data_IF_824467160745
#
_entry.id   IF_824467160745
#
_cell.length_a   1.000
_cell.length_b   1.000
_cell.length_c   1.000
_cell.angle_alpha   90.00
_cell.angle_beta   90.00
_cell.angle_gamma   90.00
#
_symmetry.space_group_name_H-M   'P 1'
#
loop_
_entity.id
_entity.type
_entity.pdbx_description
1 polymer ?
#
# COMPACT_ATOMS: atom_id res chain seq x y z
N UNK A 1 -7.81 -13.97 -6.84
CA UNK A 1 -7.16 -14.70 -5.67
C UNK A 1 -7.76 -16.49 -5.17
N UNK A 2 -8.89 -16.31 -4.83
CA UNK A 2 -9.34 -17.19 -3.98
C UNK A 2 -9.91 -18.61 -5.21
N UNK A 3 -10.13 -18.20 -6.12
CA UNK A 3 -10.47 -19.19 -7.02
C UNK A 3 -9.06 -20.01 -7.61
N UNK A 4 -7.98 -19.66 -7.56
CA UNK A 4 -6.60 -20.11 -7.47
C UNK A 4 -5.73 -20.83 -6.80
N UNK A 5 -6.04 -19.65 -5.11
CA UNK A 5 -5.71 -20.65 -4.07
C UNK A 5 -6.07 -22.10 -3.78
N UNK A 6 -7.54 -22.22 -4.45
CA UNK A 6 -8.17 -23.57 -4.02
C UNK A 6 -7.49 -24.54 -4.90
N UNK A 7 -6.89 -24.33 -5.78
CA UNK A 7 -6.05 -25.15 -6.60
C UNK A 7 -4.04 -25.68 -6.44
N UNK A 8 -3.93 -24.94 -5.27
CA UNK A 8 -2.13 -24.90 -5.36
C UNK A 8 -1.33 -24.45 -5.60
N UNK A 9 -1.72 -23.02 -6.70
CA UNK A 9 -0.85 -22.44 -6.87
C UNK A 9 0.08 -21.29 -6.72
N UNK A 10 1.11 -21.78 -6.73
CA UNK A 10 2.04 -20.66 -6.29
C UNK A 10 2.12 -19.07 -5.53
N UNK A 11 2.28 -18.47 -4.62
CA UNK A 11 1.95 -17.30 -4.24
C UNK A 11 2.24 -16.01 -5.49
N UNK A 12 3.49 -16.28 -6.11
CA UNK A 12 3.40 -15.64 -6.98
C UNK A 12 2.36 -15.57 -8.62
N UNK A 13 1.96 -16.54 -8.96
CA UNK A 13 1.01 -16.04 -10.23
C UNK A 13 -0.24 -15.91 -9.19
N UNK A 14 -0.82 -16.14 -8.07
CA UNK A 14 -1.47 -15.71 -7.50
C UNK A 14 -1.62 -14.12 -7.44
N UNK A 15 -0.58 -13.58 -7.37
CA UNK A 15 -0.33 -12.23 -6.94
C UNK A 15 -0.34 -11.80 -8.23
N UNK A 16 0.24 -11.98 -9.28
CA UNK A 16 -0.01 -12.00 -10.64
C UNK A 16 -1.09 -11.74 -11.50
N UNK A 17 -1.94 -12.85 -11.21
CA UNK A 17 -4.10 -12.65 -11.69
C UNK A 17 -4.50 -11.67 -10.86
N UNK A 18 -3.78 -11.72 -9.34
CA UNK A 18 -4.82 -10.81 -8.36
C UNK A 18 -4.53 -9.27 -9.08
N UNK A 19 -3.32 -8.83 -9.15
CA UNK A 19 -3.19 -7.50 -9.90
C UNK A 19 -3.47 -7.29 -11.22
N UNK A 20 -4.40 -8.16 -11.82
CA UNK A 20 -4.71 -7.66 -12.96
C UNK A 20 -5.89 -7.11 -13.16
N UNK A 21 -6.78 -7.18 -12.22
CA UNK A 21 -8.15 -6.62 -12.40
C UNK A 21 -8.38 -5.12 -12.04
N UNK A 22 -7.78 -4.56 -10.93
CA UNK A 22 -7.20 -3.17 -10.55
C UNK A 22 -6.58 -2.71 -11.94
N UNK A 23 -5.81 -2.71 -12.41
CA UNK A 23 -5.28 -2.65 -14.14
C UNK A 23 -6.27 -2.36 -15.08
N UNK A 24 -7.28 -3.18 -15.15
CA UNK A 24 -7.79 -3.55 -15.94
C UNK A 24 -8.89 -2.34 -15.84
N UNK A 25 -9.26 -2.27 -14.63
CA UNK A 25 -10.55 -1.34 -14.52
C UNK A 25 -9.86 0.05 -14.69
N UNK A 26 -8.89 0.38 -14.03
CA UNK A 26 -8.20 1.68 -14.85
C UNK A 26 -7.93 1.92 -16.21
N UNK A 27 -7.72 0.55 -17.00
CA UNK A 27 -7.41 1.01 -18.29
C UNK A 27 -9.02 1.15 -18.81
N UNK A 28 -10.13 0.41 -18.44
CA UNK A 28 -11.48 0.04 -19.15
C UNK A 28 -11.92 1.69 -18.64
N UNK A 29 -11.99 2.37 -17.44
CA UNK A 29 -12.31 3.62 -17.26
C UNK A 29 -11.36 5.05 -17.89
N UNK A 30 -10.29 4.52 -18.65
CA UNK A 30 -9.51 5.31 -18.93
C UNK A 30 -10.24 5.24 -20.47
N UNK A 31 -10.45 4.14 -21.38
CA UNK A 31 -11.33 4.29 -22.12
C UNK A 31 -12.43 4.43 -22.53
N UNK A 32 -13.71 4.16 -21.35
CA UNK A 32 -14.79 4.72 -21.25
C UNK A 32 -14.79 6.51 -21.22
N UNK A 33 -13.15 7.28 -21.43
CA UNK A 33 -12.99 8.40 -21.04
C UNK A 33 -14.12 9.30 -19.85
N UNK A 34 -14.03 8.54 -18.79
CA UNK A 34 -14.35 9.31 -17.40
C UNK A 34 -13.67 9.66 -16.99
N UNK A 35 -13.88 11.56 -16.84
CA UNK A 35 -13.39 11.89 -16.02
C UNK A 35 -12.73 11.91 -14.20
N UNK A 36 -11.83 10.67 -14.32
CA UNK A 36 -11.48 10.07 -13.32
C UNK A 36 -10.20 9.65 -13.42
N UNK A 37 -9.59 9.97 -12.08
CA UNK A 37 -7.82 9.65 -12.03
C UNK A 37 -7.68 8.40 -12.03
N UNK A 38 -7.45 7.43 -13.53
CA UNK A 38 -7.24 6.04 -13.29
C UNK A 38 -6.04 5.73 -12.99
N UNK A 39 -4.98 6.33 -12.44
CA UNK A 39 -4.09 5.78 -11.85
C UNK A 39 -3.99 5.74 -10.56
N UNK A 40 -4.77 6.98 -10.00
CA UNK A 40 -5.50 6.60 -8.49
C UNK A 40 -6.08 5.37 -8.62
N UNK A 41 -7.10 4.80 -9.22
CA UNK A 41 -7.61 3.50 -9.07
C UNK A 41 -7.18 2.49 -8.70
N UNK A 42 -5.77 2.21 -9.79
CA UNK A 42 -4.96 1.61 -10.24
C UNK A 42 -4.38 1.21 -8.86
N UNK A 43 -3.51 2.52 -8.46
CA UNK A 43 -2.57 2.57 -7.25
C UNK A 43 -4.08 2.16 -5.48
N UNK A 44 -4.59 2.28 -5.77
CA UNK A 44 -5.88 2.16 -4.69
C UNK A 44 -5.95 0.92 -5.08
N UNK A 45 -6.25 -0.13 -5.90
CA UNK A 45 -6.77 -1.04 -5.76
C UNK A 45 -5.48 -2.04 -5.46
N UNK A 46 -4.36 -1.72 -6.37
CA UNK A 46 -3.01 -2.54 -5.41
C UNK A 46 -2.76 -2.32 -4.36
N UNK A 47 -2.77 -1.64 -3.84
CA UNK A 47 -2.41 -1.09 -2.21
C UNK A 47 -3.09 -2.27 -1.22
N UNK A 48 -4.35 -2.94 -2.01
CA UNK A 48 -4.71 -4.43 -0.81
C UNK A 48 -3.66 -5.39 -1.50
N UNK A 49 -2.58 -5.43 -2.27
CA UNK A 49 -2.16 -6.48 -3.09
C UNK A 49 -0.33 -6.33 -1.83
N UNK A 50 -0.36 -5.28 -1.09
CA UNK A 50 0.96 -5.11 -0.94
C UNK A 50 1.61 -6.36 0.02
N UNK A 51 2.27 -6.64 0.17
CA UNK A 51 2.87 -7.94 1.28
C UNK A 51 3.37 -7.73 2.46
N UNK A 52 2.57 -6.64 2.87
CA UNK A 52 3.54 -5.46 4.22
C UNK A 52 3.64 -6.70 5.22
N UNK A 53 3.06 -7.56 5.47
CA UNK A 53 3.44 -9.07 6.82
C UNK A 53 4.60 -9.08 6.52
N UNK A 54 4.74 -9.56 5.14
CA UNK A 54 5.73 -10.49 5.05
C UNK A 54 7.35 -9.39 5.16
N UNK A 55 6.80 -8.33 4.90
CA UNK A 55 8.16 -7.29 5.02
C UNK A 55 8.38 -6.87 6.42
N UNK A 56 7.52 -6.21 7.03
CA UNK A 56 7.93 -6.09 8.42
C UNK A 56 7.99 -7.55 9.12
N UNK A 57 7.98 -8.98 9.10
CA UNK A 57 8.56 -9.72 9.58
C UNK A 57 9.48 -10.42 9.02
N UNK A 58 10.18 -10.06 7.77
CA UNK A 58 11.43 -10.09 7.49
C UNK A 58 12.48 -9.37 7.99
N UNK A 59 12.26 -7.59 8.26
CA UNK A 59 13.04 -6.74 8.65
C UNK A 59 13.10 -7.31 10.05
N UNK A 60 12.32 -7.56 10.74
CA UNK A 60 11.75 -7.78 12.58
C UNK A 60 12.86 -9.06 12.65
N UNK A 61 13.04 -10.10 11.99
CA UNK A 61 13.94 -11.41 11.99
C UNK A 61 15.48 -10.87 11.49
N UNK A 62 15.48 -9.98 10.50
CA UNK A 62 16.71 -9.54 10.50
C UNK A 62 17.11 -8.51 11.37
N UNK A 63 16.60 -7.95 12.18
CA UNK A 63 17.06 -6.97 13.51
C UNK A 63 17.01 -7.97 15.14
N UNK A 64 16.54 -8.79 14.55
CA UNK A 64 16.78 -10.12 15.83
C UNK A 64 18.01 -10.93 15.77
N UNK A 65 18.39 -10.75 14.29
CA UNK A 65 19.44 -12.37 14.29
C UNK A 65 19.49 -13.12 13.33
N UNK A 66 18.09 -13.38 12.76
CA UNK A 66 17.78 -14.56 12.16
C UNK A 66 18.10 -14.27 10.56
N UNK A 67 19.37 -13.84 10.59
CA UNK A 67 19.60 -13.67 8.71
C UNK A 67 19.24 -14.67 7.77
N UNK A 68 19.31 -15.44 7.98
CA UNK A 68 18.69 -16.68 6.46
C UNK A 68 17.27 -16.46 6.60
N UNK A 69 17.08 -16.62 7.56
CA UNK A 69 15.09 -16.66 7.35
C UNK A 69 14.78 -15.07 7.04
N UNK A 70 15.42 -13.95 7.61
CA UNK A 70 14.94 -12.42 6.96
C UNK A 70 15.06 -12.64 5.65
N UNK A 71 16.23 -12.86 5.31
CA UNK A 71 16.64 -12.79 4.03
C UNK A 71 15.74 -13.81 2.70
N UNK A 72 15.60 -14.88 3.12
CA UNK A 72 14.42 -15.82 2.19
C UNK A 72 13.54 -14.88 2.39
N UNK A 73 12.70 -14.48 3.78
CA UNK A 73 11.93 -13.69 3.09
C UNK A 73 11.54 -12.24 2.68
N UNK A 74 12.44 -11.59 2.71
CA UNK A 74 12.60 -10.51 2.04
C UNK A 74 12.69 -11.03 0.30
N UNK A 75 13.31 -11.88 -0.01
CA UNK A 75 13.45 -12.46 -0.92
C UNK A 75 11.99 -12.84 -1.84
N UNK A 76 11.46 -13.51 -1.10
CA UNK A 76 9.54 -13.94 -1.30
C UNK A 76 9.17 -12.69 -1.46
N UNK A 77 9.48 -11.52 -0.80
CA UNK A 77 8.60 -10.31 -0.74
C UNK A 77 9.33 -9.88 -1.94
N UNK A 78 10.13 -10.05 -2.55
CA UNK A 78 10.91 -9.47 -3.99
C UNK A 78 10.19 -10.18 -4.93
N UNK A 79 10.02 -11.19 -5.07
CA UNK A 79 9.28 -12.29 -5.80
C UNK A 79 7.78 -11.84 -5.96
N UNK A 80 7.04 -11.26 -4.89
CA UNK A 80 5.85 -11.05 -4.32
C UNK A 80 5.17 -9.91 -5.67
N UNK A 81 6.51 -8.59 -5.40
CA UNK A 81 6.65 -7.73 -6.24
C UNK A 81 6.68 -7.85 -7.58
N UNK A 82 7.80 -8.80 -7.90
CA UNK A 82 7.85 -9.04 -9.37
C UNK A 82 6.30 -9.42 -10.38
N UNK A 83 5.83 -10.36 -9.36
CA UNK A 83 4.60 -10.77 -9.56
C UNK A 83 3.59 -9.62 -9.87
N UNK A 84 3.40 -9.06 -9.07
CA UNK A 84 2.09 -7.90 -9.18
C UNK A 84 2.75 -6.71 -10.37
N UNK A 85 3.87 -6.90 -10.69
CA UNK A 85 4.97 -5.91 -11.59
C UNK A 85 3.86 -6.46 -13.04
N UNK A 86 4.28 -7.37 -13.13
CA UNK A 86 3.91 -8.20 -14.48
C UNK A 86 3.15 -8.25 -14.64
N UNK A 87 1.66 -8.70 -13.63
CA UNK A 87 0.37 -8.62 -13.96
C UNK A 87 -0.32 -7.39 -14.18
N UNK A 88 0.56 -6.11 -13.78
CA UNK A 88 -0.16 -4.93 -13.66
C UNK A 88 0.55 -3.99 -15.69
N UNK A 89 1.76 -4.43 -16.00
CA UNK A 89 2.21 -4.71 -17.41
C UNK A 89 1.45 -5.22 -18.23
N UNK A 90 1.07 -6.60 -18.14
CA UNK A 90 0.31 -7.35 -19.27
C UNK A 90 -1.14 -6.82 -19.23
N UNK A 91 -1.15 -6.27 -18.50
CA UNK A 91 -2.80 -5.46 -18.14
C UNK A 91 -2.41 -3.94 -19.80
N UNK A 92 -1.55 -3.19 -19.04
CA UNK A 92 -1.50 -2.10 -19.00
C UNK A 92 -0.85 -1.88 -20.52
N UNK A 93 0.09 -2.96 -21.10
CA UNK A 93 0.28 -3.41 -22.73
C UNK A 93 -0.73 -3.24 -23.94
N UNK A 94 -1.84 -4.45 -22.96
CA UNK A 94 -2.94 -4.88 -23.67
C UNK A 94 -3.79 -3.15 -23.86
N UNK A 95 -3.98 -2.38 -23.13
CA UNK A 95 -4.21 -0.89 -22.66
C UNK A 95 -4.08 -0.27 -24.08
N UNK A 96 -2.74 0.10 -23.27
CA UNK A 96 -2.06 1.04 -24.62
C UNK A 96 -2.19 0.60 -25.67
N UNK A 97 -2.14 -0.62 -26.14
CA UNK A 97 -2.48 -1.16 -28.09
C UNK A 97 -4.22 -0.96 -28.10
N UNK A 98 -5.16 -0.75 -27.03
CA UNK A 98 -6.52 -0.60 -27.61
C UNK A 98 -6.61 1.01 -27.22
N UNK A 99 -6.17 1.70 -27.44
CA UNK A 99 -5.75 3.48 -27.36
C UNK A 99 -5.97 3.79 -26.09
N UNK A 100 -5.55 3.12 -24.96
CA UNK A 100 -5.54 3.89 -23.45
C UNK A 100 -4.57 5.24 -23.33
N UNK A 101 -4.85 6.09 -23.73
CA UNK A 101 -3.45 7.18 -23.68
C UNK A 101 -3.16 7.72 -21.51
N UNK A 102 -2.78 6.40 -20.78
CA UNK A 102 -2.59 6.67 -19.48
C UNK A 102 -1.74 7.51 -19.60
N UNK A 103 -1.68 8.57 -18.98
CA UNK A 103 -0.66 9.74 -18.16
C UNK A 103 -0.85 9.62 -16.77
N UNK A 104 0.65 8.92 -16.39
CA UNK A 104 0.56 8.84 -14.98
C UNK A 104 0.76 10.40 -14.41
N UNK A 105 0.54 11.33 -15.06
CA UNK A 105 0.93 12.55 -14.53
C UNK A 105 -0.02 13.66 -13.98
N UNK A 106 -1.82 12.81 -14.54
CA UNK A 106 -2.85 13.13 -14.22
C UNK A 106 -2.86 12.59 -12.80
N UNK A 107 -1.91 11.95 -12.17
CA UNK A 107 -2.41 11.30 -10.54
C UNK A 107 -1.72 12.42 -9.70
N UNK A 108 -1.12 13.92 -10.20
CA UNK A 108 -0.59 14.99 -9.12
C UNK A 108 -1.31 16.60 -8.99
N UNK A 109 -2.39 16.13 -9.83
CA UNK A 109 -3.40 17.21 -9.43
C UNK A 109 -4.08 17.53 -8.40
N UNK A 110 -3.33 17.22 -7.29
CA UNK A 110 -3.78 17.35 -5.88
C UNK A 110 -3.97 18.66 -5.96
N UNK A 111 -5.57 19.07 -5.56
CA UNK A 111 -5.97 20.46 -5.15
C UNK A 111 -5.33 20.38 -3.54
N UNK A 112 -4.96 21.74 -3.61
CA UNK A 112 -4.46 21.91 -1.86
C UNK A 112 -5.55 22.10 -0.76
N UNK A 113 -6.28 20.91 -0.11
CA UNK A 113 -7.32 21.04 1.00
C UNK A 113 -6.55 20.17 1.70
N UNK A 114 -6.26 20.77 2.86
CA UNK A 114 -5.37 19.72 3.59
C UNK A 114 -5.99 19.32 4.63
N UNK A 115 -7.23 19.89 5.05
CA UNK A 115 -8.50 19.14 5.85
C UNK A 115 -8.59 17.54 4.93
N UNK A 116 -9.19 17.91 4.13
CA UNK A 116 -9.72 16.90 3.24
C UNK A 116 -8.89 15.95 2.77
N UNK A 117 -7.68 15.80 2.98
CA UNK A 117 -6.84 14.92 2.33
C UNK A 117 -6.12 14.19 3.92
N UNK A 118 -6.40 14.98 4.96
CA UNK A 118 -6.18 14.28 6.29
C UNK A 118 -7.05 13.42 6.53
N UNK A 119 -8.01 14.20 6.28
CA UNK A 119 -9.71 13.34 6.58
C UNK A 119 -9.74 11.90 5.17
N UNK A 120 -9.44 12.50 4.40
CA UNK A 120 -9.27 10.90 3.21
C UNK A 120 -7.74 10.10 3.95
N UNK A 121 -7.15 10.34 4.39
CA UNK A 121 -5.85 9.53 4.88
C UNK A 121 -6.49 8.69 5.94
N UNK A 122 -7.03 9.24 7.01
CA UNK A 122 -8.00 8.62 7.87
C UNK A 122 -8.81 7.48 7.37
N UNK A 123 -9.34 8.14 6.50
CA UNK A 123 -10.57 7.32 5.89
C UNK A 123 -9.93 5.73 5.79
N UNK A 124 -8.83 6.09 4.71
CA UNK A 124 -8.08 5.17 4.40
C UNK A 124 -7.78 4.07 4.87
N UNK A 125 -6.82 4.43 6.88
CA UNK A 125 -6.54 3.89 7.20
C UNK A 125 -7.37 2.99 8.12
N UNK A 126 -8.62 3.80 8.48
CA UNK A 126 -10.02 2.97 9.04
C UNK A 126 -10.15 1.84 7.97
N UNK A 127 -10.56 2.21 6.47
CA UNK A 127 -10.95 1.04 5.63
C UNK A 127 -9.92 -0.13 5.71
N UNK A 128 -8.85 0.10 5.97
CA UNK A 128 -7.71 -0.79 5.55
C UNK A 128 -7.77 -1.49 7.26
N UNK A 129 -7.30 -0.86 8.19
CA UNK A 129 -7.81 -1.54 9.78
C UNK A 129 -9.14 -2.46 9.23
N UNK A 130 -10.29 -1.95 9.06
CA UNK A 130 -11.42 -2.94 8.66
C UNK A 130 -11.23 -4.04 7.89
N UNK A 131 -10.60 -3.77 7.06
CA UNK A 131 -9.85 -5.10 5.61
C UNK A 131 -9.14 -5.80 6.68
N UNK A 132 -8.04 -5.40 7.19
CA UNK A 132 -7.34 -6.32 7.89
C UNK A 132 -8.28 -7.17 9.40
N UNK A 133 -9.37 -6.79 9.40
CA UNK A 133 -10.28 -7.44 10.57
C UNK A 133 -9.46 -7.15 12.07
N UNK A 134 -8.92 -5.97 12.16
CA UNK A 134 -8.88 -5.07 13.82
C UNK A 134 -8.79 -4.98 15.07
N UNK A 135 -9.04 -5.27 15.75
CA UNK A 135 -9.84 -5.72 17.15
C UNK A 135 -10.10 -3.81 17.23
N UNK A 136 -11.37 -3.91 17.51
CA UNK A 136 -12.10 -2.99 17.54
C UNK A 136 -11.84 -1.61 18.49
N UNK A 137 -10.78 -2.02 19.59
CA UNK A 137 -10.16 -1.16 20.34
C UNK A 137 -8.76 -0.63 19.78
N UNK A 138 -8.62 -1.54 18.98
CA UNK A 138 -7.10 -0.67 18.23
C UNK A 138 -7.39 0.31 16.61
N UNK A 139 -9.00 -0.32 16.18
CA UNK A 139 -8.77 0.86 15.11
C UNK A 139 -9.11 2.15 15.26
N UNK A 140 -9.20 2.85 16.34
CA UNK A 140 -9.23 4.54 16.64
C UNK A 140 -7.98 5.15 16.60
N UNK A 141 -6.74 3.82 17.05
CA UNK A 141 -5.92 4.60 17.29
C UNK A 141 -4.75 4.45 15.98
N UNK A 142 -5.00 3.08 15.55
CA UNK A 142 -4.67 3.24 13.63
C UNK A 142 -5.14 4.36 13.23
N UNK A 143 -5.98 4.62 13.06
CA UNK A 143 -7.27 6.02 12.27
C UNK A 143 -6.89 7.23 12.42
N UNK A 144 -6.37 7.55 13.74
CA UNK A 144 -5.72 8.58 14.20
C UNK A 144 -3.77 8.89 14.16
N UNK A 145 -3.63 7.57 13.52
CA UNK A 145 -1.71 7.06 13.36
C UNK A 145 -1.59 7.60 11.92
N UNK A 146 -2.76 7.34 10.88
CA UNK A 146 -2.98 7.79 9.27
C UNK A 146 -2.82 8.81 9.44
N UNK A 147 -3.69 9.70 10.13
CA UNK A 147 -3.44 11.37 10.19
C UNK A 147 -2.30 11.91 10.52
N UNK A 148 -1.85 11.42 11.38
CA UNK A 148 -0.66 11.68 12.11
C UNK A 148 0.84 11.55 10.88
N UNK A 149 0.10 10.36 10.51
CA UNK A 149 1.48 10.61 9.01
C UNK A 149 1.08 11.13 8.10
N UNK A 150 0.16 11.90 7.40
CA UNK A 150 -0.29 12.97 6.41
C UNK A 150 -0.32 14.25 6.53
N UNK A 151 -0.11 14.47 8.26
CA UNK A 151 -0.31 15.71 8.53
C UNK A 151 1.28 15.64 8.62
N UNK A 152 2.26 14.58 9.02
CA UNK A 152 4.00 14.98 8.91
C UNK A 152 4.45 15.23 7.34
N UNK A 153 3.62 14.41 6.60
CA UNK A 153 4.08 14.28 5.30
C UNK A 153 4.05 16.00 4.70
N UNK A 154 3.11 16.36 4.83
CA UNK A 154 1.65 16.98 4.27
C UNK A 154 2.85 18.82 4.82
N UNK A 155 3.34 18.79 6.35
CA UNK A 155 3.78 20.05 6.87
C UNK A 155 5.26 20.13 6.47
N UNK A 156 6.04 19.24 5.91
CA UNK A 156 7.35 18.69 5.69
C UNK A 156 7.41 19.16 4.24
N UNK A 157 6.62 18.42 3.43
CA UNK A 157 6.78 19.24 1.80
C UNK A 157 6.14 20.20 1.44
N UNK A 158 4.79 20.83 1.83
CA UNK A 158 4.09 21.48 1.09
C UNK A 158 5.27 22.75 1.89
N UNK A 159 4.90 23.06 3.03
CA UNK A 159 5.54 24.62 3.57
C UNK A 159 6.85 24.45 4.13
N UNK A 160 7.89 23.29 4.35
CA UNK A 160 9.00 22.99 4.54
C UNK A 160 10.21 22.88 3.27
N UNK A 161 9.65 22.54 2.05
CA UNK A 161 9.80 22.25 1.28
C UNK A 161 10.82 21.21 0.65
N UNK A 162 10.68 20.71 1.77
CA UNK A 162 11.12 19.49 1.88
C UNK A 162 11.16 18.62 1.06
N UNK A 163 11.95 17.53 0.19
CA UNK A 163 11.85 16.37 -0.53
C UNK A 163 10.51 15.57 -0.19
N UNK A 164 9.93 15.20 -1.00
CA UNK A 164 9.02 13.84 -0.88
C UNK A 164 9.50 12.52 0.02
N UNK A 165 10.92 12.12 -0.74
CA UNK A 165 11.50 11.23 -0.38
C UNK A 165 12.46 11.00 1.74
N UNK A 166 12.39 12.55 2.06
CA UNK A 166 12.69 13.00 3.05
C UNK A 166 11.43 12.93 4.04
N UNK A 167 10.38 13.59 3.68
CA UNK A 167 8.85 14.01 4.28
C UNK A 167 8.51 12.46 4.57
N UNK A 168 8.42 11.56 3.20
CA UNK A 168 8.17 10.17 3.92
C UNK A 168 8.51 9.21 5.10
N UNK A 169 10.02 9.47 4.96
CA UNK A 169 11.00 8.36 5.62
C UNK A 169 10.70 9.23 7.13
N UNK A 170 10.23 10.33 7.59
CA UNK A 170 9.93 11.10 8.51
C UNK A 170 8.51 10.39 9.14
N UNK A 171 7.86 10.89 8.30
CA UNK A 171 6.59 10.23 8.43
C UNK A 171 6.11 8.51 9.14
N UNK A 172 7.21 7.90 8.14
CA UNK A 172 6.63 6.11 8.70
C UNK A 172 7.96 6.26 9.44
N UNK A 173 8.88 6.85 9.85
CA UNK A 173 9.61 6.81 11.14
C UNK A 173 8.72 7.23 12.22
N UNK A 174 8.16 8.10 12.26
CA UNK A 174 6.86 8.33 13.31
C UNK A 174 5.56 7.17 13.66
N UNK A 175 5.20 7.18 12.64
CA UNK A 175 4.04 6.32 12.67
C UNK A 175 4.71 4.65 13.34
N UNK A 176 5.80 4.23 12.77
CA UNK A 176 6.26 3.11 13.26
C UNK A 176 6.80 3.14 14.65
N UNK A 177 6.87 4.27 15.07
CA UNK A 177 7.49 4.15 16.55
C UNK A 177 6.42 4.60 17.45
N UNK A 178 5.09 5.74 16.95
CA UNK A 178 3.66 5.34 17.54
C UNK A 178 3.16 4.16 17.90
N UNK A 179 2.99 3.13 16.39
CA UNK A 179 2.68 1.70 16.39
C UNK A 179 3.54 0.65 17.50
N UNK A 180 5.12 0.92 17.55
CA UNK A 180 5.58 0.83 18.64
C UNK A 180 5.33 0.83 20.39
N UNK A 181 5.10 1.94 20.57
CA UNK A 181 4.54 2.16 21.44
C UNK A 181 3.32 1.98 21.90
N UNK A 182 2.36 1.79 21.03
CA UNK A 182 1.26 1.54 21.25
C UNK A 182 0.76 -0.35 21.98
N UNK A 183 2.45 -0.67 20.80
CA UNK A 183 2.47 -2.53 21.10
C UNK A 183 2.85 -3.00 22.88
N UNK A 184 4.13 -1.88 23.15
CA UNK A 184 4.01 -1.87 24.70
C UNK A 184 2.90 -1.72 25.46
N UNK A 185 2.06 -0.55 25.32
CA UNK A 185 1.19 -0.47 26.35
C UNK A 185 -0.19 -0.86 26.32
N UNK A 186 -0.10 -2.32 25.30
CA UNK A 186 -1.25 -2.68 25.16
C UNK A 186 -0.68 -4.31 26.24
N UNK A 187 0.54 -4.49 25.89
CA UNK A 187 0.96 -5.95 26.44
C UNK A 187 0.52 -6.86 25.16
N UNK A 188 0.87 -6.22 23.81
CA UNK A 188 0.23 -7.30 22.93
C UNK A 188 1.44 -7.37 22.13
N UNK A 189 1.68 -8.80 22.11
CA UNK A 189 2.58 -9.54 21.53
C UNK A 189 2.80 -8.90 20.47
N UNK A 190 4.36 -8.07 19.47
CA UNK A 190 4.37 -7.78 18.41
C UNK A 190 4.37 -8.65 17.82
N UNK A 191 4.57 -10.31 17.82
CA UNK A 191 4.43 -11.27 17.00
C UNK A 191 3.14 -12.12 16.37
N UNK A 192 2.97 -12.00 15.26
CA UNK A 192 2.14 -12.79 14.77
C UNK A 192 2.26 -14.13 14.94
N UNK A 193 1.20 -14.81 15.41
CA UNK A 193 0.92 -16.33 15.01
C UNK A 193 0.83 -16.30 13.96
#
# INVERSE_FOLDING_TARGET
>A
AWLFAGRGLPEFYQFTVAAMPPAAIGVALQLAHVDTNSSAVITGGLFALLPGRALVAGVQDGLTGFYITASARLLEVMYLFVGIIVGVLIVLYFGVKFGAALNPDQALSISERPLVQIAAAMLLSLTFAVLLQQERSTVLAVTLNGGVAWSVYGAMHYPGGISPVASTAVAAGLVGLFGQLLSRYRFASALPY
#
